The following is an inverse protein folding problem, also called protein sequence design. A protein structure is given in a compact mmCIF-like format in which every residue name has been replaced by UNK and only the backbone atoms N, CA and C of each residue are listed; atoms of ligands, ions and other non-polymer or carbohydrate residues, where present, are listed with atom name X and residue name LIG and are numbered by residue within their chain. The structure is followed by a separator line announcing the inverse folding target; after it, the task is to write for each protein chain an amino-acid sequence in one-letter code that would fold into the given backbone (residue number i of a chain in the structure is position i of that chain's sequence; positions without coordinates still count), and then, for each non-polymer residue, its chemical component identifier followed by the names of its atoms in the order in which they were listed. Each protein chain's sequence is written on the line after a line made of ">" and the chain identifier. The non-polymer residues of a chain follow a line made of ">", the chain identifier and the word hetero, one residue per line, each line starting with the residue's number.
data_IF_879120380461
#
_entry.id   IF_879120380461
#
_cell.length_a   1.000
_cell.length_b   1.000
_cell.length_c   1.000
_cell.angle_alpha   90.00
_cell.angle_beta   90.00
_cell.angle_gamma   90.00
#
_symmetry.space_group_name_H-M   'P 1'
#
loop_
_entity.id
_entity.type
_entity.pdbx_description
1 polymer ?
#
# COMPACT_ATOMS: atom_id res chain seq x y z
N UNK A 1 -19.96 26.09 -46.10
CA UNK A 1 -19.15 27.24 -46.34
C UNK A 1 -17.83 26.51 -45.51
N UNK A 2 -16.61 25.90 -46.78
CA UNK A 2 -15.13 25.16 -45.56
C UNK A 2 -14.38 26.71 -45.40
N UNK A 3 -13.86 27.20 -44.22
CA UNK A 3 -13.10 28.18 -43.96
C UNK A 3 -11.58 27.27 -44.38
N UNK A 4 -11.11 28.31 -45.55
CA UNK A 4 -9.71 27.60 -46.43
C UNK A 4 -8.82 27.76 -45.41
N UNK A 5 -8.24 26.87 -45.34
CA UNK A 5 -6.81 26.54 -44.54
C UNK A 5 -5.27 27.14 -45.57
N UNK A 6 -5.36 28.56 -45.02
CA UNK A 6 -4.25 29.35 -45.09
C UNK A 6 -3.47 29.00 -44.41
N UNK A 7 -2.33 29.01 -44.90
CA UNK A 7 -0.96 28.48 -44.91
C UNK A 7 -0.51 29.83 -43.50
N UNK A 8 -0.28 29.15 -42.47
CA UNK A 8 -0.35 30.32 -41.52
C UNK A 8 1.55 30.52 -41.19
N UNK A 9 1.53 31.52 -41.24
CA UNK A 9 2.88 31.61 -41.37
C UNK A 9 3.40 32.16 -40.12
N UNK A 10 4.59 32.01 -39.54
CA UNK A 10 5.46 31.83 -38.22
C UNK A 10 5.20 33.29 -37.55
N UNK A 11 4.84 34.22 -37.95
CA UNK A 11 4.50 35.38 -37.60
C UNK A 11 3.11 35.45 -36.89
N UNK A 12 2.21 34.92 -37.38
CA UNK A 12 0.67 34.62 -37.02
C UNK A 12 0.89 33.31 -36.38
N UNK A 13 1.47 32.69 -35.96
CA UNK A 13 1.77 31.72 -34.70
C UNK A 13 2.13 32.78 -33.70
N UNK A 14 3.36 33.39 -33.59
CA UNK A 14 3.96 33.93 -32.71
C UNK A 14 3.02 35.29 -32.02
N UNK A 15 2.01 35.80 -33.20
CA UNK A 15 1.22 36.36 -32.69
C UNK A 15 -0.12 36.08 -32.05
N UNK A 16 -0.42 34.70 -32.17
CA UNK A 16 -1.62 33.84 -31.46
C UNK A 16 -0.93 33.85 -29.94
N UNK A 17 0.39 33.59 -30.24
CA UNK A 17 0.88 33.02 -28.42
C UNK A 17 1.30 34.06 -27.84
N UNK A 18 1.30 35.26 -28.39
CA UNK A 18 1.33 36.37 -27.23
C UNK A 18 -0.19 37.21 -26.81
N UNK A 19 -1.34 37.06 -28.45
CA UNK A 19 -2.54 37.24 -27.80
C UNK A 19 -2.74 35.75 -26.94
N UNK A 20 -2.85 35.38 -27.13
CA UNK A 20 -3.28 33.67 -25.66
C UNK A 20 -2.25 33.94 -24.31
N UNK A 21 -0.75 34.81 -24.30
CA UNK A 21 -0.56 34.70 -23.39
C UNK A 21 -0.71 35.11 -22.31
N UNK A 22 -1.97 36.40 -22.49
CA UNK A 22 -2.31 37.07 -21.87
C UNK A 22 -4.43 36.88 -21.04
N UNK A 23 -4.27 35.42 -21.86
CA UNK A 23 -5.28 34.56 -21.10
C UNK A 23 -4.96 33.78 -20.00
N UNK A 24 -3.63 33.46 -20.09
CA UNK A 24 -2.91 32.61 -18.79
C UNK A 24 -4.15 33.30 -17.52
N UNK A 25 -4.75 32.26 -16.41
CA UNK A 25 -5.21 32.74 -15.14
C UNK A 25 -3.85 33.09 -14.69
N UNK A 26 -4.03 33.96 -13.19
CA UNK A 26 -2.52 34.28 -12.89
C UNK A 26 -3.02 33.25 -11.69
N UNK A 27 -2.51 31.49 -11.58
CA UNK A 27 -2.90 31.26 -10.89
C UNK A 27 -1.82 31.19 -9.77
N UNK A 28 -2.42 32.29 -8.67
CA UNK A 28 -1.57 31.57 -7.46
C UNK A 28 -1.94 30.08 -6.70
N UNK A 29 -0.56 29.78 -6.70
CA UNK A 29 -0.30 28.92 -6.14
C UNK A 29 0.01 28.89 -4.65
N UNK A 30 -0.93 27.92 -3.82
CA UNK A 30 -1.62 28.04 -2.24
C UNK A 30 -0.59 27.28 -2.06
N UNK A 31 0.59 27.99 -1.34
CA UNK A 31 1.60 27.40 -0.78
C UNK A 31 1.64 26.87 0.11
N UNK A 32 0.95 26.99 1.21
CA UNK A 32 0.74 26.24 2.04
C UNK A 32 -0.36 24.53 1.78
N UNK A 33 -0.96 24.48 0.72
CA UNK A 33 -1.55 23.42 -0.05
C UNK A 33 -0.80 22.40 -0.36
N UNK A 34 0.10 23.58 -1.47
CA UNK A 34 0.67 22.37 -1.62
C UNK A 34 2.10 22.07 -1.18
N UNK A 35 2.63 22.31 -0.38
CA UNK A 35 3.33 21.83 0.70
C UNK A 35 2.63 20.82 1.67
N UNK A 36 1.68 20.85 1.88
CA UNK A 36 0.32 20.01 3.04
C UNK A 36 0.74 18.45 1.90
N UNK A 37 0.17 18.84 0.55
CA UNK A 37 0.34 17.78 -0.46
C UNK A 37 1.43 17.13 -0.77
N UNK A 38 2.67 17.75 -0.69
CA UNK A 38 4.03 17.24 -1.00
C UNK A 38 4.44 16.64 0.38
N UNK A 39 4.08 17.04 1.72
CA UNK A 39 4.37 16.23 2.85
C UNK A 39 3.56 15.62 3.32
N UNK A 40 1.89 14.93 2.63
CA UNK A 40 1.57 13.55 2.91
C UNK A 40 1.58 12.89 2.19
N UNK A 41 2.76 12.99 0.40
CA UNK A 41 3.22 12.14 -0.34
C UNK A 41 4.22 11.71 -0.03
N UNK A 42 4.98 12.47 0.55
CA UNK A 42 6.38 12.02 1.57
C UNK A 42 6.48 11.05 2.49
N UNK A 43 5.49 11.45 3.36
CA UNK A 43 4.85 10.81 4.71
C UNK A 43 4.64 9.37 3.86
N UNK A 44 4.06 9.40 3.24
CA UNK A 44 3.06 7.83 2.43
C UNK A 44 4.64 6.86 1.36
N UNK A 45 5.29 7.96 1.03
CA UNK A 45 6.34 6.85 -0.01
C UNK A 45 7.50 6.47 1.28
N UNK A 46 7.55 7.06 2.24
CA UNK A 46 9.05 6.69 3.46
C UNK A 46 8.04 5.56 3.86
N UNK A 47 6.93 5.60 4.45
CA UNK A 47 6.02 4.44 5.15
C UNK A 47 6.47 3.33 4.49
N UNK A 48 6.16 3.33 2.74
CA UNK A 48 6.74 2.29 1.98
C UNK A 48 8.31 1.99 1.92
N UNK A 49 8.64 2.79 1.82
CA UNK A 49 10.65 2.54 2.16
C UNK A 49 11.18 1.93 2.97
N UNK A 50 10.56 2.27 4.28
CA UNK A 50 10.75 2.05 5.82
C UNK A 50 11.26 0.47 5.40
N UNK A 51 9.89 0.19 5.03
CA UNK A 51 10.01 -1.48 5.13
C UNK A 51 10.69 -2.34 4.63
N UNK A 52 11.33 -1.75 3.73
CA UNK A 52 12.65 -2.12 2.40
C UNK A 52 13.97 -1.65 2.74
N UNK A 53 14.31 -0.73 2.63
CA UNK A 53 15.78 -0.12 3.44
C UNK A 53 16.19 -0.39 4.84
N UNK A 54 15.94 -0.26 5.73
CA UNK A 54 16.32 -0.66 6.64
C UNK A 54 16.85 -2.05 7.67
N UNK A 55 16.35 -3.14 6.27
CA UNK A 55 16.39 -4.67 6.32
C UNK A 55 17.84 -5.03 5.46
N UNK A 56 18.10 -4.24 4.32
CA UNK A 56 19.06 -4.36 3.48
C UNK A 56 20.81 -3.65 4.23
N UNK A 57 20.22 -2.73 4.75
CA UNK A 57 21.73 -2.16 5.64
C UNK A 57 21.89 -2.55 6.91
N UNK A 58 20.78 -2.95 7.83
CA UNK A 58 21.17 -3.56 8.62
C UNK A 58 21.90 -5.05 8.93
N UNK A 59 21.39 -5.85 7.70
CA UNK A 59 21.92 -7.59 7.64
C UNK A 59 23.13 -7.06 7.25
N UNK A 60 23.28 -6.44 6.13
CA UNK A 60 24.91 -5.94 5.71
C UNK A 60 25.88 -5.70 6.51
N UNK A 61 25.72 -4.55 7.92
CA UNK A 61 26.30 -4.32 8.72
C UNK A 61 26.40 -5.12 9.78
N UNK A 62 25.77 -6.16 10.05
CA UNK A 62 26.05 -7.09 11.23
C UNK A 62 26.37 -8.34 10.89
N UNK A 63 26.98 -8.53 9.20
CA UNK A 63 27.46 -9.64 9.11
C UNK A 63 29.12 -9.15 8.86
N UNK A 64 29.54 -7.76 8.89
CA UNK A 64 30.52 -7.36 8.48
C UNK A 64 31.42 -7.34 9.93
N UNK A 65 30.40 -6.74 10.75
CA UNK A 65 30.80 -6.07 11.93
C UNK A 65 31.48 -6.74 13.36
N UNK A 66 31.53 -8.62 13.09
CA UNK A 66 31.33 -9.56 14.12
C UNK A 66 31.07 -9.30 15.67
N UNK A 67 31.11 -9.98 16.67
CA UNK A 67 30.47 -9.97 17.77
C UNK A 67 30.44 -8.62 18.35
N UNK A 68 29.67 -7.97 18.47
CA UNK A 68 29.13 -7.13 19.33
C UNK A 68 29.06 -6.95 20.58
N UNK A 69 29.75 -6.35 21.49
CA UNK A 69 29.51 -5.87 22.82
C UNK A 69 28.30 -4.90 23.46
N UNK A 70 27.04 -5.13 23.54
CA UNK A 70 25.97 -4.14 23.84
C UNK A 70 26.54 -3.93 25.52
N UNK A 71 26.45 -2.86 26.01
CA UNK A 71 26.15 -2.31 27.20
C UNK A 71 25.04 -3.09 28.01
N UNK A 72 24.88 -3.91 29.04
CA UNK A 72 24.02 -4.26 29.66
C UNK A 72 23.55 -5.70 29.12
N UNK A 73 23.69 -6.40 28.05
CA UNK A 73 22.81 -7.01 27.56
C UNK A 73 24.01 -7.88 27.30
N UNK A 74 25.41 -8.10 27.22
CA UNK A 74 26.65 -9.05 26.64
C UNK A 74 26.79 -9.23 25.38
N UNK A 75 27.79 -10.43 24.88
CA UNK A 75 28.31 -10.48 23.73
C UNK A 75 27.22 -10.85 22.60
N UNK A 76 26.76 -10.31 21.80
CA UNK A 76 25.83 -11.22 20.71
C UNK A 76 26.56 -11.97 19.85
N UNK A 77 25.99 -13.24 19.94
CA UNK A 77 27.15 -13.79 18.56
C UNK A 77 25.97 -14.47 17.94
N UNK A 78 25.96 -13.95 16.41
CA UNK A 78 24.56 -14.07 15.74
C UNK A 78 25.12 -16.11 15.23
N UNK A 79 23.75 -16.90 14.96
CA UNK A 79 23.88 -18.31 14.31
C UNK A 79 24.15 -17.73 12.87
N UNK A 80 25.32 -18.89 12.43
CA UNK A 80 25.96 -18.77 11.39
C UNK A 80 27.31 -17.90 10.70
N UNK A 81 27.58 -17.19 11.86
CA UNK A 81 28.62 -16.55 11.84
C UNK A 81 30.26 -17.14 11.39
N UNK A 82 30.16 -18.27 12.15
CA UNK A 82 31.14 -19.09 12.10
C UNK A 82 31.69 -19.71 10.83
N UNK A 83 30.24 -19.70 9.65
CA UNK A 83 30.87 -20.39 8.29
C UNK A 83 31.32 -19.47 7.36
N UNK A 84 30.79 -18.32 7.63
CA UNK A 84 31.42 -17.25 6.52
C UNK A 84 32.66 -16.97 6.95
N UNK A 85 33.05 -16.78 8.29
CA UNK A 85 34.44 -16.42 8.83
C UNK A 85 35.38 -17.77 8.35
N UNK A 86 35.15 -18.76 8.35
CA UNK A 86 36.16 -19.86 8.32
C UNK A 86 35.72 -20.26 6.61
N UNK A 87 35.43 -19.57 5.98
CA UNK A 87 35.43 -18.88 3.85
C UNK A 87 35.89 -17.70 4.17
N UNK A 88 36.07 -16.54 4.80
CA UNK A 88 37.54 -15.71 4.75
C UNK A 88 38.77 -16.03 5.43
N UNK A 89 38.98 -17.13 5.63
CA UNK A 89 40.16 -17.62 6.74
C UNK A 89 40.04 -16.65 8.53
N UNK A 90 39.28 -16.64 8.84
CA UNK A 90 39.51 -15.32 9.99
C UNK A 90 39.34 -15.80 11.61
N UNK A 91 39.92 -17.18 11.67
CA UNK A 91 39.37 -17.59 12.88
C UNK A 91 39.76 -19.28 12.97
N UNK A 92 40.98 -19.42 14.38
CA UNK A 92 41.09 -20.50 14.46
C UNK A 92 40.38 -21.94 14.87
N UNK A 93 40.57 -22.82 14.88
CA UNK A 93 39.51 -24.24 14.69
C UNK A 93 39.64 -24.67 16.34
N UNK A 94 40.72 -24.04 16.89
CA UNK A 94 40.94 -25.13 18.33
C UNK A 94 40.30 -24.37 19.72
N UNK A 95 39.33 -23.31 19.72
CA UNK A 95 38.76 -22.53 20.76
C UNK A 95 37.96 -23.06 21.48
N UNK A 96 37.92 -23.67 22.78
CA UNK A 96 36.62 -24.03 23.45
C UNK A 96 35.41 -23.23 23.68
N UNK A 97 34.24 -23.43 23.48
CA UNK A 97 33.15 -23.50 23.35
C UNK A 97 32.60 -22.27 24.97
N UNK A 98 32.32 -20.78 25.09
CA UNK A 98 31.61 -20.38 26.19
C UNK A 98 30.33 -20.77 26.56
N UNK A 99 29.75 -21.28 27.80
CA UNK A 99 28.69 -21.68 28.53
C UNK A 99 27.69 -19.99 27.87
N UNK A 100 26.38 -20.05 27.20
CA UNK A 100 24.80 -19.08 26.71
C UNK A 100 24.48 -19.47 27.81
N UNK A 101 24.34 -17.44 28.31
CA UNK A 101 23.06 -17.27 29.13
C UNK A 101 21.83 -17.40 28.15
N UNK A 102 20.41 -17.49 29.18
CA UNK A 102 19.36 -17.55 28.59
C UNK A 102 18.64 -16.38 27.59
N UNK A 103 18.09 -16.68 26.42
CA UNK A 103 17.47 -15.53 25.56
C UNK A 103 16.05 -15.77 25.48
N UNK A 104 15.45 -14.90 25.52
CA UNK A 104 14.24 -15.02 25.81
C UNK A 104 13.29 -15.17 24.05
N UNK A 105 13.10 -16.65 23.74
CA UNK A 105 12.96 -16.64 22.54
C UNK A 105 11.76 -16.00 21.48
N UNK A 106 10.76 -15.30 22.85
CA UNK A 106 9.14 -15.35 22.44
C UNK A 106 9.34 -13.71 21.48
N UNK A 107 10.42 -12.85 22.33
CA UNK A 107 10.58 -11.46 21.73
C UNK A 107 10.79 -11.52 20.63
N UNK A 108 12.04 -12.58 20.06
CA UNK A 108 12.96 -12.87 19.21
C UNK A 108 11.87 -13.41 17.76
N UNK A 109 10.81 -14.54 18.51
CA UNK A 109 10.42 -15.53 17.39
C UNK A 109 9.14 -14.00 17.18
N UNK A 110 8.54 -13.15 17.97
CA UNK A 110 8.02 -11.95 17.53
C UNK A 110 8.52 -10.94 16.48
N UNK A 111 9.65 -10.38 16.46
CA UNK A 111 10.33 -9.80 15.77
C UNK A 111 10.95 -9.95 14.05
N UNK A 112 10.81 -11.95 14.25
CA UNK A 112 11.05 -12.60 12.90
C UNK A 112 10.35 -12.51 12.26
N UNK A 113 8.91 -13.02 12.81
CA UNK A 113 7.58 -12.90 12.51
C UNK A 113 7.20 -11.49 11.89
N UNK A 114 7.25 -10.80 12.45
CA UNK A 114 7.50 -8.71 12.07
C UNK A 114 7.95 -9.09 10.69
N UNK A 115 9.54 -9.96 10.45
CA UNK A 115 10.16 -9.57 9.57
C UNK A 115 9.97 -10.63 8.17
N UNK A 116 9.34 -11.63 8.63
CA UNK A 116 9.65 -13.07 7.50
C UNK A 116 7.84 -13.11 7.41
N UNK A 117 6.85 -12.77 8.20
CA UNK A 117 5.36 -13.34 8.11
C UNK A 117 4.76 -12.16 7.27
N UNK A 118 4.84 -12.55 6.12
CA UNK A 118 3.75 -12.96 4.82
C UNK A 118 2.58 -13.89 5.59
N UNK A 119 2.41 -13.65 6.81
CA UNK A 119 0.99 -14.80 7.54
C UNK A 119 0.09 -13.53 7.56
N UNK A 120 -1.32 -14.71 7.51
CA UNK A 120 -2.72 -14.02 7.80
C UNK A 120 -2.38 -13.73 8.77
N UNK A 121 -3.21 -12.65 9.09
CA UNK A 121 -3.77 -11.61 10.34
C UNK A 121 -4.23 -12.79 11.16
N UNK A 122 -3.84 -13.07 13.03
CA UNK A 122 -5.27 -13.55 14.04
C UNK A 122 -6.24 -13.38 13.30
N UNK A 123 -7.47 -14.07 13.85
CA UNK A 123 -8.98 -14.38 13.85
C UNK A 123 -9.13 -12.65 14.49
N UNK A 124 -9.01 -12.74 15.93
CA UNK A 124 -9.18 -11.44 16.83
C UNK A 124 -8.81 -10.37 16.03
N UNK A 125 -7.18 -10.28 15.75
CA UNK A 125 -6.99 -9.44 14.74
C UNK A 125 -7.62 -8.94 13.33
N UNK A 126 -8.01 -9.72 12.41
CA UNK A 126 -8.85 -10.16 11.43
C UNK A 126 -10.68 -8.83 12.22
N UNK A 127 -11.25 -9.39 13.32
CA UNK A 127 -11.82 -8.56 13.66
C UNK A 127 -11.80 -7.22 14.12
N UNK A 128 -10.72 -7.25 14.39
CA UNK A 128 -10.46 -5.45 15.17
C UNK A 128 -10.31 -4.97 14.10
N UNK A 129 -9.52 -5.04 12.55
CA UNK A 129 -9.11 -4.63 11.41
C UNK A 129 -10.55 -4.18 11.10
N UNK A 130 -11.85 -5.48 10.69
CA UNK A 130 -12.79 -5.47 10.22
C UNK A 130 -13.80 -4.18 11.00
N UNK A 131 -13.68 -3.91 12.63
CA UNK A 131 -14.58 -3.50 12.95
C UNK A 131 -13.94 -1.31 13.23
N UNK A 132 -12.65 -1.09 12.90
CA UNK A 132 -12.27 -0.15 12.13
C UNK A 132 -12.47 0.32 10.72
N UNK A 133 -12.53 -0.44 9.76
CA UNK A 133 -12.82 -0.73 8.88
C UNK A 133 -14.35 0.05 8.50
N UNK A 134 -15.24 -0.38 9.32
CA UNK A 134 -16.76 0.07 9.36
C UNK A 134 -16.64 1.08 9.92
N UNK A 135 -16.16 1.47 10.65
CA UNK A 135 -15.95 3.02 11.97
C UNK A 135 -15.19 4.29 10.71
N UNK A 136 -14.46 3.80 9.95
CA UNK A 136 -13.74 4.64 9.54
C UNK A 136 -13.42 5.27 8.13
N UNK A 137 -13.93 4.31 7.53
CA UNK A 137 -13.76 3.84 5.79
C UNK A 137 -14.90 3.38 5.31
N UNK A 138 -16.11 2.83 5.78
CA UNK A 138 -17.14 2.46 5.10
C UNK A 138 -18.41 3.95 5.10
N UNK A 139 -18.37 4.99 5.68
CA UNK A 139 -18.97 6.02 5.94
C UNK A 139 -18.68 6.74 4.84
N UNK A 140 -17.43 6.66 4.25
CA UNK A 140 -16.79 7.79 3.72
C UNK A 140 -17.07 7.20 2.24
N UNK A 141 -16.70 5.83 2.18
CA UNK A 141 -16.78 5.24 1.06
C UNK A 141 -18.67 5.24 0.53
N UNK A 142 -20.00 5.01 1.34
CA UNK A 142 -21.07 5.75 1.23
C UNK A 142 -21.60 6.72 0.80
N UNK A 143 -20.30 8.22 1.21
CA UNK A 143 -20.74 9.48 0.87
C UNK A 143 -19.95 9.38 -0.46
N UNK A 144 -18.99 8.87 -1.09
CA UNK A 144 -18.71 9.11 -2.42
C UNK A 144 -18.23 8.56 -3.37
N UNK A 145 -18.84 6.80 -2.97
CA UNK A 145 -19.19 5.63 -4.25
C UNK A 145 -18.50 5.26 -4.99
N UNK A 146 -17.10 5.04 -4.19
CA UNK A 146 -16.02 4.60 -5.07
C UNK A 146 -16.38 3.43 -6.03
N UNK A 147 -16.33 2.97 -6.96
CA UNK A 147 -15.94 1.72 -7.34
C UNK A 147 -14.86 0.62 -6.82
N UNK A 148 -13.37 1.48 -7.73
CA UNK A 148 -12.47 1.20 -7.08
C UNK A 148 -11.58 2.04 -6.81
N UNK A 149 -10.20 1.69 -5.92
CA UNK A 149 -8.84 2.70 -5.81
C UNK A 149 -8.16 1.76 -5.57
N UNK A 150 -6.96 2.56 -6.66
CA UNK A 150 -5.56 2.39 -6.01
C UNK A 150 -4.63 2.99 -5.68
N UNK A 151 -3.68 2.98 -4.41
CA UNK A 151 -2.62 3.67 -4.16
C UNK A 151 -1.25 2.79 -4.45
N UNK A 152 -0.82 3.19 -5.77
CA UNK A 152 0.14 2.68 -6.44
C UNK A 152 1.46 3.13 -6.45
N UNK A 153 2.07 2.90 -7.68
CA UNK A 153 2.82 3.65 -8.37
C UNK A 153 2.27 4.91 -8.80
N UNK A 154 1.15 5.02 -9.39
CA UNK A 154 0.01 5.74 -9.73
C UNK A 154 -1.30 5.88 -8.66
N UNK A 155 -1.79 7.34 -8.48
CA UNK A 155 -2.96 6.92 -8.02
C UNK A 155 -4.28 6.91 -8.84
N UNK A 156 -4.98 5.66 -8.86
CA UNK A 156 -6.44 5.97 -9.51
C UNK A 156 -7.91 6.29 -8.83
N UNK A 157 -8.76 6.52 -8.88
CA UNK A 157 -10.29 6.71 -8.37
C UNK A 157 -10.92 6.40 -9.83
N UNK A 158 -11.96 5.28 -9.75
CA UNK A 158 -13.40 4.94 -10.34
C UNK A 158 -14.69 5.31 -9.26
N UNK A 159 -15.29 6.07 -9.73
CA UNK A 159 -16.86 6.35 -8.87
C UNK A 159 -17.61 7.26 -9.76
N UNK A 160 -19.36 7.17 -9.32
CA UNK A 160 -19.85 7.93 -10.38
C UNK A 160 -19.64 9.40 -11.50
N UNK A 161 -18.32 10.07 -10.87
CA UNK A 161 -18.02 10.93 -11.76
C UNK A 161 -16.68 10.66 -13.09
N UNK A 162 -16.87 9.35 -12.74
CA UNK A 162 -15.74 8.92 -14.57
C UNK A 162 -14.64 8.02 -13.38
N UNK A 163 -13.33 7.81 -14.47
CA UNK A 163 -12.43 7.23 -14.13
C UNK A 163 -10.70 8.30 -14.10
N UNK A 164 -9.99 8.30 -12.71
CA UNK A 164 -9.40 9.36 -12.58
C UNK A 164 -7.79 9.17 -12.28
N UNK A 165 -6.76 9.55 -13.27
CA UNK A 165 -5.55 9.05 -12.46
C UNK A 165 -4.65 10.22 -12.66
N UNK A 166 -3.42 10.28 -11.80
CA UNK A 166 -2.46 11.00 -11.92
C UNK A 166 -1.94 11.69 -13.10
N UNK A 167 -1.84 11.31 -14.42
CA UNK A 167 -1.81 11.30 -16.09
C UNK A 167 -3.06 11.23 -16.84
N UNK A 168 -3.85 10.90 -16.35
CA UNK A 168 -5.21 10.07 -17.03
C UNK A 168 -4.94 8.99 -17.89
N UNK A 169 -3.88 8.31 -17.57
CA UNK A 169 -3.79 7.18 -18.44
C UNK A 169 -2.70 5.71 -18.21
N UNK A 170 -2.91 6.15 -16.72
CA UNK A 170 -2.09 5.49 -15.73
C UNK A 170 -2.48 3.60 -15.70
N UNK A 171 -4.03 3.98 -15.21
CA UNK A 171 -4.76 2.77 -15.58
C UNK A 171 -5.06 2.27 -16.87
N UNK A 172 -5.15 2.69 -17.64
CA UNK A 172 -4.95 1.89 -19.00
C UNK A 172 -6.79 1.94 -19.32
N UNK A 173 -7.51 2.63 -18.81
CA UNK A 173 -8.87 2.40 -18.62
C UNK A 173 -9.66 3.44 -19.67
N UNK A 174 -10.66 2.62 -20.48
CA UNK A 174 -11.35 3.88 -21.20
C UNK A 174 -11.73 5.04 -20.88
N UNK A 175 -11.62 5.93 -21.44
CA UNK A 175 -12.30 7.66 -20.83
C UNK A 175 -11.71 7.92 -19.60
N UNK A 176 -10.46 7.09 -19.04
CA UNK A 176 -9.76 7.65 -18.25
C UNK A 176 -9.31 9.38 -18.42
N UNK A 177 -9.17 10.02 -17.37
CA UNK A 177 -8.58 11.65 -17.17
C UNK A 177 -7.83 11.95 -16.33
N UNK A 178 -7.26 13.00 -16.38
CA UNK A 178 -6.28 13.49 -14.89
C UNK A 178 -7.21 14.05 -14.18
N UNK A 179 -6.46 13.37 -12.49
CA UNK A 179 -7.52 14.01 -11.65
C UNK A 179 -7.62 15.71 -11.14
N UNK A 180 -9.26 15.79 -11.63
CA UNK A 180 -9.38 17.03 -11.21
C UNK A 180 -9.31 17.40 -9.76
N UNK A 181 -9.70 18.43 -9.37
CA UNK A 181 -9.78 19.14 -8.24
C UNK A 181 -10.27 18.23 -6.96
N UNK A 182 -11.91 18.25 -7.55
CA UNK A 182 -12.74 17.46 -7.26
C UNK A 182 -12.25 15.77 -6.76
N UNK A 183 -11.44 15.26 -7.89
CA UNK A 183 -11.72 13.96 -8.13
C UNK A 183 -10.54 13.55 -6.36
N UNK A 184 -9.67 14.71 -6.82
CA UNK A 184 -8.26 14.70 -6.06
C UNK A 184 -8.74 14.69 -4.40
N UNK A 185 -9.47 15.76 -4.35
CA UNK A 185 -10.26 15.82 -3.05
C UNK A 185 -10.56 14.51 -2.14
N UNK A 186 -11.82 13.88 -2.97
CA UNK A 186 -12.42 12.51 -2.99
C UNK A 186 -11.69 11.41 -2.44
N UNK A 187 -10.22 11.78 -3.17
CA UNK A 187 -9.19 10.07 -3.07
C UNK A 187 -8.44 10.25 -2.31
N UNK A 188 -8.37 12.05 -1.36
CA UNK A 188 -7.80 12.26 -0.48
C UNK A 188 -8.45 11.89 1.08
N UNK A 189 -9.70 12.29 0.93
CA UNK A 189 -10.72 11.90 2.03
C UNK A 189 -10.80 10.19 2.29
N UNK A 190 -10.35 9.31 1.44
CA UNK A 190 -10.50 8.20 1.05
C UNK A 190 -9.80 7.55 1.64
N UNK A 191 -8.29 8.18 1.45
CA UNK A 191 -7.11 7.65 1.99
C UNK A 191 -6.33 8.17 3.58
N UNK A 192 -7.19 9.07 3.70
CA UNK A 192 -6.94 9.66 4.76
C UNK A 192 -8.08 8.96 5.81
N UNK A 193 -9.12 7.88 5.35
CA UNK A 193 -9.69 7.44 6.17
C UNK A 193 -9.40 6.33 6.12
N UNK A 194 -8.50 5.30 5.39
CA UNK A 194 -7.97 4.02 5.65
C UNK A 194 -6.65 4.27 6.79
N UNK A 195 -5.92 5.42 6.32
CA UNK A 195 -5.40 5.76 7.26
C UNK A 195 -5.33 5.77 8.95
N UNK A 196 -6.45 6.32 9.03
CA UNK A 196 -7.26 6.69 10.33
C UNK A 196 -7.65 5.17 10.81
N UNK A 197 -8.09 4.19 9.78
CA UNK A 197 -8.49 2.76 10.12
C UNK A 197 -7.08 1.87 10.65
N UNK A 198 -5.55 2.57 10.37
CA UNK A 198 -4.87 1.59 10.72
C UNK A 198 -4.88 0.17 10.17
N UNK A 199 -5.62 -0.12 9.18
CA UNK A 199 -6.00 -1.45 8.55
C UNK A 199 -4.65 -0.94 7.56
N UNK A 200 -3.82 -2.00 7.27
CA UNK A 200 -3.57 -1.81 6.05
C UNK A 200 -3.56 -2.46 4.79
N UNK A 201 -4.56 -1.28 4.24
CA UNK A 201 -5.02 -1.98 2.56
C UNK A 201 -4.71 -0.61 1.80
N UNK A 202 -4.34 -0.72 0.51
CA UNK A 202 -3.75 0.21 -0.57
C UNK A 202 -4.74 -0.15 -1.59
N UNK A 203 -5.71 -0.84 -1.90
CA UNK A 203 -6.83 -0.84 -2.91
C UNK A 203 -7.86 -1.33 -2.60
N UNK A 204 -9.04 -0.54 -2.89
CA UNK A 204 -10.46 -0.97 -2.70
C UNK A 204 -10.69 -1.75 -4.36
N UNK A 205 -10.45 -2.98 -4.47
CA UNK A 205 -10.70 -3.85 -5.97
C UNK A 205 -11.82 -3.81 -6.12
N UNK A 206 -13.42 -3.53 -5.11
CA UNK A 206 -14.50 -3.63 -5.55
C UNK A 206 -15.35 -3.43 -4.83
N UNK A 207 -16.00 -2.16 -5.18
CA UNK A 207 -17.74 -2.14 -4.14
C UNK A 207 -18.90 -1.57 -4.94
N UNK A 208 -19.69 -2.39 -4.63
CA UNK A 208 -21.26 -2.30 -5.15
C UNK A 208 -22.39 -1.62 -3.37
N UNK A 209 -23.39 -0.87 -4.37
CA UNK A 209 -24.01 0.25 -3.53
C UNK A 209 -25.12 0.08 -3.63
N UNK A 210 -25.99 0.06 -2.54
CA UNK A 210 -27.58 -0.01 -2.57
C UNK A 210 -27.97 1.27 -3.55
N UNK A 211 -29.44 1.60 -3.70
CA UNK A 211 -29.84 2.51 -4.29
C UNK A 211 -29.76 3.62 -3.43
N UNK A 212 -29.69 3.53 -2.49
CA UNK A 212 -29.86 4.64 -1.07
C UNK A 212 -28.19 4.80 -0.67
N UNK A 213 -27.11 4.17 -1.65
CA UNK A 213 -25.82 4.38 -1.15
C UNK A 213 -24.92 3.88 0.02
N UNK A 214 -26.12 3.15 0.40
CA UNK A 214 -25.45 2.28 1.61
C UNK A 214 -24.51 1.27 0.80
N UNK A 215 -23.38 0.49 1.79
CA UNK A 215 -22.58 -0.25 0.92
C UNK A 215 -23.58 -1.79 0.65
N UNK A 216 -23.86 -2.65 -0.36
CA UNK A 216 -23.98 -3.70 -0.64
C UNK A 216 -22.82 -5.01 -0.19
N UNK A 217 -21.45 -4.47 -1.12
CA UNK A 217 -20.57 -5.26 -1.31
C UNK A 217 -19.33 -4.44 -0.85
N UNK A 218 -18.28 -4.68 -0.73
CA UNK A 218 -16.65 -3.93 -0.74
C UNK A 218 -15.66 -5.14 -0.51
N UNK A 219 -14.82 -4.62 -1.76
CA UNK A 219 -13.74 -5.76 -1.02
C UNK A 219 -12.15 -4.80 -1.06
N UNK A 220 -11.72 -5.04 0.12
CA UNK A 220 -10.29 -4.36 0.28
C UNK A 220 -9.12 -5.38 0.14
N UNK A 221 -7.86 -4.63 -0.62
CA UNK A 221 -7.13 -5.56 -0.87
C UNK A 221 -5.83 -5.27 0.52
N UNK A 222 -5.75 -6.28 1.38
CA UNK A 222 -4.47 -6.30 2.24
C UNK A 222 -3.37 -6.28 1.89
N UNK A 223 -2.13 -5.18 2.29
CA UNK A 223 -0.75 -5.58 2.16
C UNK A 223 -0.62 -6.27 3.30
N UNK A 224 0.27 -7.30 3.04
CA UNK A 224 1.59 -8.09 3.88
C UNK A 224 1.35 -9.65 3.85
N UNK A 225 0.38 -10.06 2.45
CA UNK A 225 1.06 -11.71 2.01
C UNK A 225 2.49 -11.50 1.81
N UNK A 226 3.06 -10.93 1.37
CA UNK A 226 4.52 -11.02 0.92
C UNK A 226 4.51 -11.62 -0.41
N UNK A 227 5.78 -11.84 -0.86
CA UNK A 227 5.48 -12.19 -2.18
C UNK A 227 4.36 -13.49 -2.80
N UNK A 228 3.93 -14.41 -1.61
CA UNK A 228 3.41 -15.70 -1.25
C UNK A 228 2.09 -15.54 -2.25
N UNK A 229 1.40 -14.67 -1.24
CA UNK A 229 0.18 -14.70 -0.90
C UNK A 229 -0.41 -13.16 -0.90
N UNK A 230 -1.82 -12.65 -1.44
CA UNK A 230 -2.77 -11.83 -1.70
C UNK A 230 -4.14 -12.00 -0.17
N UNK A 231 -4.02 -11.01 0.38
CA UNK A 231 -4.66 -10.93 1.35
C UNK A 231 -5.92 -10.01 0.78
N UNK A 232 -7.52 -10.23 1.50
CA UNK A 232 -8.89 -9.72 0.98
C UNK A 232 -9.69 -9.59 2.28
N UNK A 233 -10.22 -8.38 2.74
CA UNK A 233 -11.35 -8.35 3.40
C UNK A 233 -12.56 -8.02 2.22
N UNK A 234 -13.30 -8.37 3.09
CA UNK A 234 -15.04 -9.01 1.46
C UNK A 234 -15.77 -8.64 2.72
N UNK A 235 -16.69 -7.72 2.52
CA UNK A 235 -17.73 -7.45 3.07
C UNK A 235 -19.09 -7.70 2.16
N UNK A 236 -19.76 -9.18 2.48
CA UNK A 236 -20.73 -9.79 1.11
C UNK A 236 -21.81 -10.68 2.00
N UNK A 237 -22.72 -9.90 2.63
CA UNK A 237 -23.24 -10.66 3.53
C UNK A 237 -23.95 -12.04 3.20
N UNK A 238 -24.04 -12.33 2.05
CA UNK A 238 -24.72 -13.45 1.39
C UNK A 238 -24.06 -14.37 0.97
N UNK A 239 -22.70 -14.50 1.25
CA UNK A 239 -21.62 -15.08 1.04
C UNK A 239 -21.09 -16.28 1.72
N UNK A 240 -20.93 -16.95 1.16
CA UNK A 240 -20.32 -18.29 1.60
C UNK A 240 -19.14 -18.58 1.72
N UNK A 241 -18.41 -19.26 3.14
CA UNK A 241 -17.36 -20.32 2.75
C UNK A 241 -17.26 -21.11 1.86
N UNK A 242 -16.03 -20.96 1.78
CA UNK A 242 -15.80 -21.29 0.29
C UNK A 242 -13.96 -21.59 -0.19
N UNK A 243 -13.74 -22.87 -0.31
CA UNK A 243 -12.24 -22.98 -0.79
C UNK A 243 -12.06 -23.58 -2.55
N UNK A 244 -11.05 -23.33 -3.17
CA UNK A 244 -11.24 -23.59 -4.56
C UNK A 244 -9.48 -23.51 -4.84
N UNK A 245 -8.77 -24.28 -5.62
CA UNK A 245 -7.78 -24.54 -6.60
C UNK A 245 -8.13 -23.55 -8.05
N UNK A 246 -7.74 -22.29 -7.40
CA UNK A 246 -6.94 -21.80 -9.25
C UNK A 246 -5.83 -22.06 -9.83
N UNK A 247 -5.77 -21.43 -11.23
CA UNK A 247 -4.44 -22.17 -11.41
C UNK A 247 -2.75 -21.41 -11.21
N UNK A 248 -3.32 -20.52 -9.71
CA UNK A 248 -1.73 -20.14 -9.03
C UNK A 248 -2.19 -20.56 -7.71
N UNK A 249 -2.81 -22.13 -7.28
CA UNK A 249 -2.85 -22.25 -6.14
C UNK A 249 -3.88 -22.38 -5.44
N UNK A 250 -3.93 -22.65 -3.91
CA UNK A 250 -5.54 -22.71 -3.38
C UNK A 250 -6.28 -21.26 -3.14
N UNK A 251 -6.89 -20.96 -3.30
CA UNK A 251 -8.00 -19.69 -2.66
C UNK A 251 -9.16 -20.40 -1.49
N UNK A 252 -9.00 -19.57 -0.54
CA UNK A 252 -9.69 -19.72 0.62
C UNK A 252 -10.69 -18.29 1.12
N UNK A 253 -11.68 -18.43 1.66
CA UNK A 253 -12.89 -17.27 2.01
C UNK A 253 -13.24 -17.81 3.22
N UNK A 254 -12.87 -17.21 4.33
CA UNK A 254 -13.28 -17.57 5.96
C UNK A 254 -14.08 -16.74 6.60
N UNK A 255 -15.00 -16.77 7.02
CA UNK A 255 -15.70 -15.90 7.90
C UNK A 255 -15.19 -15.46 9.18
N UNK A 256 -15.42 -13.65 8.94
CA UNK A 256 -14.59 -13.38 10.16
C UNK A 256 -15.74 -12.87 11.52
N UNK A 257 -16.32 -14.01 11.90
CA UNK A 257 -17.34 -13.85 13.07
C UNK A 257 -18.99 -13.79 12.47
N UNK A 258 -19.85 -13.49 12.72
CA UNK A 258 -20.74 -13.22 12.26
C UNK A 258 -21.38 -12.31 11.80
N UNK A 259 -20.94 -11.32 10.81
CA UNK A 259 -20.42 -9.61 10.67
C UNK A 259 -21.23 -9.58 9.11
N UNK A 260 -21.09 -10.72 8.14
CA UNK A 260 -21.10 -10.57 7.10
C UNK A 260 -19.73 -10.21 6.26
N UNK A 261 -18.75 -10.24 7.14
CA UNK A 261 -17.42 -9.54 6.54
C UNK A 261 -16.23 -11.18 6.30
N UNK A 262 -15.58 -11.24 5.38
CA UNK A 262 -14.64 -12.40 5.08
C UNK A 262 -13.31 -12.27 5.01
N UNK A 263 -12.31 -13.24 5.26
CA UNK A 263 -10.85 -13.01 5.11
C UNK A 263 -10.68 -13.90 3.61
N UNK A 264 -10.15 -13.58 3.05
CA UNK A 264 -9.70 -14.33 1.42
C UNK A 264 -8.01 -14.22 1.65
N UNK A 265 -7.93 -15.51 1.31
CA UNK A 265 -6.16 -15.71 1.20
C UNK A 265 -6.00 -16.18 -0.61
N UNK A 266 -5.49 -15.93 -1.05
CA UNK A 266 -5.06 -15.99 -2.55
C UNK A 266 -3.68 -16.21 -2.83
N UNK A 267 -3.06 -17.00 -3.83
CA UNK A 267 -1.78 -17.05 -3.85
C UNK A 267 -1.57 -15.61 -4.87
N UNK A 268 -0.42 -15.09 -4.86
CA UNK A 268 0.06 -14.21 -5.86
C UNK A 268 0.23 -13.98 -7.34
N UNK A 269 -0.07 -13.39 -7.73
CA UNK A 269 0.49 -13.23 -9.24
C UNK A 269 1.29 -12.98 -10.01
#
# INVERSE_FOLDING_TARGET
>A
MNPRTGTQTPDDVVARLRADAHAIPDVRFDTPAVLATARRALRRRRRRQSVVGVVAAGLLALTVAGSVRLPGVGTLTMPGGHQVRTVLGLEDPAAPATARPGFDLGELLGLLDGMVNSGQPSPERMAEEVASLRTHVLPVLEEIRPTWYEEAQCDILEYPRGTFSDDGKCGGRPAEQPFDAVARADLDRILDAVERSGVPTNELMSARYTPDGTVESVGFLRSGGGIEWNFAYLYSPDEQPREWESALGPVTITPIGDTGWWFEKSPND
#
